data_IF_457689843804
#
_entry.id   IF_457689843804
#
_cell.length_a   1.000
_cell.length_b   1.000
_cell.length_c   1.000
_cell.angle_alpha   90.00
_cell.angle_beta   90.00
_cell.angle_gamma   90.00
#
_symmetry.space_group_name_H-M   'P 1'
#
loop_
_entity.id
_entity.type
_entity.pdbx_description
1 polymer ?
#
# COMPACT_ATOMS: atom_id res chain seq x y z
N UNK A 1 -14.05 5.57 -22.31
CA UNK A 1 -15.40 4.94 -21.42
C UNK A 1 -14.64 3.78 -21.03
N UNK A 2 -14.57 4.06 -19.55
CA UNK A 2 -14.71 2.83 -18.67
C UNK A 2 -13.99 1.45 -18.86
N UNK A 3 -12.82 1.13 -18.79
CA UNK A 3 -12.71 -0.01 -18.05
C UNK A 3 -12.56 -0.08 -16.50
N UNK A 4 -13.12 0.80 -15.55
CA UNK A 4 -13.10 0.84 -14.03
C UNK A 4 -14.32 -0.42 -13.49
N UNK A 5 -15.19 -1.13 -14.44
CA UNK A 5 -16.37 -1.69 -14.22
C UNK A 5 -16.11 -3.10 -14.19
N UNK A 6 -15.27 -4.06 -13.50
CA UNK A 6 -14.67 -5.27 -13.91
C UNK A 6 -14.18 -5.24 -12.10
N UNK A 7 -14.05 -4.81 -11.47
CA UNK A 7 -14.20 -5.50 -9.42
C UNK A 7 -15.15 -4.80 -9.00
N UNK A 8 -16.36 -5.64 -9.41
CA UNK A 8 -17.91 -5.88 -8.87
C UNK A 8 -18.02 -7.58 -8.71
N UNK A 9 -18.05 -7.95 -7.64
CA UNK A 9 -18.61 -9.39 -7.55
C UNK A 9 -17.53 -9.82 -6.29
N UNK A 10 -16.64 -9.25 -5.86
CA UNK A 10 -16.18 -9.70 -4.57
C UNK A 10 -15.87 -8.78 -3.13
N UNK A 11 -16.51 -7.73 -3.19
CA UNK A 11 -15.46 -6.76 -2.24
C UNK A 11 -17.11 -5.57 -1.35
N UNK A 12 -18.08 -6.71 -1.09
CA UNK A 12 -18.91 -6.44 -0.43
C UNK A 12 -18.68 -6.12 1.44
N UNK A 13 -17.40 -6.31 1.78
CA UNK A 13 -16.70 -6.92 3.52
C UNK A 13 -15.63 -6.44 3.42
N UNK A 14 -15.24 -5.13 2.94
CA UNK A 14 -14.14 -4.24 3.12
C UNK A 14 -14.38 -2.77 3.04
N UNK A 15 -13.91 -2.11 3.92
CA UNK A 15 -13.52 -0.86 4.19
C UNK A 15 -12.22 -0.19 3.06
N UNK A 16 -12.79 0.27 1.89
CA UNK A 16 -11.47 0.70 1.30
C UNK A 16 -11.11 2.07 1.75
N UNK A 17 -9.51 2.10 2.93
CA UNK A 17 -9.45 3.35 2.90
C UNK A 17 -8.61 4.09 1.48
N UNK A 18 -9.89 4.92 1.22
CA UNK A 18 -9.54 4.96 -0.07
C UNK A 18 -8.48 6.50 -0.37
N UNK A 19 -7.14 6.20 0.43
CA UNK A 19 -5.89 6.47 -0.18
C UNK A 19 -5.22 7.11 -1.74
N UNK A 20 -5.92 6.42 -2.78
CA UNK A 20 -5.78 6.78 -3.99
C UNK A 20 -5.76 8.10 -4.36
N UNK A 21 -6.13 8.81 -3.63
CA UNK A 21 -6.06 10.68 -4.12
C UNK A 21 -5.04 11.16 -3.73
N UNK A 22 -5.01 10.42 -2.36
CA UNK A 22 -3.44 11.40 -1.92
C UNK A 22 -2.24 10.85 -2.61
N UNK A 23 -2.42 9.19 -2.53
CA UNK A 23 -1.27 8.91 -3.76
C UNK A 23 -0.88 10.12 -4.86
N UNK A 24 -1.88 10.38 -5.57
CA UNK A 24 -2.05 10.90 -7.31
C UNK A 24 -1.65 11.99 -6.84
N UNK A 25 -2.23 12.75 -5.71
CA UNK A 25 -1.22 14.28 -5.38
C UNK A 25 0.19 14.41 -5.25
N UNK A 26 0.42 12.84 -4.73
CA UNK A 26 2.28 12.61 -4.20
C UNK A 26 2.69 12.40 -5.51
N UNK A 27 1.99 11.62 -6.47
CA UNK A 27 2.77 10.88 -7.55
C UNK A 27 3.34 12.19 -8.67
N UNK A 28 1.94 13.46 -8.63
CA UNK A 28 1.85 14.16 -9.45
C UNK A 28 2.86 15.08 -9.13
N UNK A 29 3.21 15.36 -7.83
CA UNK A 29 4.05 16.87 -6.86
C UNK A 29 5.88 16.06 -7.77
N UNK A 30 5.98 14.66 -7.43
CA UNK A 30 7.08 14.33 -7.75
C UNK A 30 7.57 13.98 -9.21
N UNK A 31 6.51 13.38 -9.89
CA UNK A 31 6.51 13.59 -11.63
C UNK A 31 7.12 14.78 -12.34
N UNK A 32 6.84 15.56 -11.81
CA UNK A 32 7.65 17.25 -12.39
C UNK A 32 9.17 17.49 -12.94
N UNK A 33 9.90 16.16 -13.11
CA UNK A 33 10.98 15.93 -12.79
C UNK A 33 12.34 17.19 -12.32
N UNK A 34 11.78 17.04 -10.81
CA UNK A 34 12.87 18.60 -9.94
C UNK A 34 13.97 17.65 -9.67
N UNK A 35 13.91 15.97 -9.45
CA UNK A 35 14.87 15.78 -8.81
C UNK A 35 15.70 14.63 -9.62
N UNK A 36 15.37 14.93 -11.54
CA UNK A 36 16.05 14.07 -12.59
C UNK A 36 17.32 14.79 -12.67
N UNK A 37 17.97 13.68 -12.93
CA UNK A 37 19.51 14.03 -12.83
C UNK A 37 20.43 14.28 -11.48
N UNK A 38 19.84 14.02 -10.32
CA UNK A 38 20.94 14.01 -9.06
C UNK A 38 20.84 12.39 -9.18
N UNK A 39 22.59 12.85 -8.57
CA UNK A 39 23.07 11.21 -8.35
C UNK A 39 23.50 10.65 -6.72
N UNK A 40 22.90 11.55 -6.31
CA UNK A 40 23.22 11.54 -4.42
C UNK A 40 21.64 11.00 -3.66
N UNK A 41 20.50 11.06 -4.88
CA UNK A 41 19.52 10.08 -4.00
C UNK A 41 18.61 9.93 -5.41
N UNK A 42 17.55 8.89 -5.25
CA UNK A 42 16.19 8.92 -5.84
C UNK A 42 15.29 8.90 -5.19
N UNK A 43 13.85 8.97 -5.75
CA UNK A 43 12.40 9.04 -5.29
C UNK A 43 11.84 7.95 -6.13
N UNK A 44 11.43 7.24 -5.16
CA UNK A 44 10.36 5.74 -5.78
C UNK A 44 9.29 5.91 -4.94
N UNK A 45 8.06 5.88 -5.44
CA UNK A 45 6.79 5.95 -4.92
C UNK A 45 6.59 4.32 -5.04
N UNK A 46 5.61 4.71 -3.35
CA UNK A 46 5.58 2.58 -3.27
C UNK A 46 3.86 2.81 -2.87
N UNK A 47 3.12 2.53 -4.04
CA UNK A 47 1.71 2.58 -4.18
C UNK A 47 1.03 1.42 -3.22
N UNK A 48 1.26 0.71 -2.57
CA UNK A 48 0.96 -0.66 -2.02
C UNK A 48 -0.18 -0.06 -0.87
N UNK A 49 -0.31 1.55 -0.30
CA UNK A 49 -1.46 1.86 0.13
C UNK A 49 -2.75 2.09 -0.68
N UNK A 50 -2.67 2.54 -1.69
CA UNK A 50 -3.30 3.15 -2.90
C UNK A 50 -5.33 2.41 -2.78
N UNK A 51 -4.36 0.77 -2.41
CA UNK A 51 -5.77 0.12 -2.34
C UNK A 51 -6.15 -0.58 -0.98
N UNK A 52 -5.68 -0.07 0.17
CA UNK A 52 -6.18 -0.32 1.73
C UNK A 52 -7.34 -1.27 1.51
N UNK A 53 -7.58 -2.61 2.35
CA UNK A 53 -8.66 -3.35 2.26
C UNK A 53 -8.68 -3.60 3.88
N UNK A 54 -9.30 -3.00 4.53
CA UNK A 54 -9.37 -3.21 6.24
C UNK A 54 -10.76 -4.05 6.26
N UNK A 55 -11.30 -5.24 6.75
CA UNK A 55 -12.27 -6.00 6.93
C UNK A 55 -13.45 -4.93 7.87
N UNK A 56 -14.45 -5.63 7.06
CA UNK A 56 -16.04 -4.41 7.61
C UNK A 56 -16.72 -5.53 8.40
N UNK A 57 -17.13 -6.72 7.82
CA UNK A 57 -17.87 -7.51 8.96
C UNK A 57 -17.23 -8.24 9.63
N UNK A 58 -17.24 -7.67 11.25
CA UNK A 58 -16.57 -8.10 12.49
C UNK A 58 -14.99 -7.48 12.04
N UNK A 59 -15.13 -6.44 12.12
CA UNK A 59 -13.39 -5.46 11.93
C UNK A 59 -12.92 -6.16 13.25
N UNK A 60 -11.41 -6.35 13.19
CA UNK A 60 -10.44 -6.81 14.03
C UNK A 60 -10.47 -5.57 14.05
N UNK A 61 -10.79 -5.26 15.75
CA UNK A 61 -10.33 -3.69 16.01
C UNK A 61 -8.87 -3.31 16.79
N UNK A 62 -7.95 -5.21 16.94
CA UNK A 62 -6.61 -4.89 17.37
C UNK A 62 -5.93 -4.29 15.92
N UNK A 63 -6.34 -3.85 14.75
CA UNK A 63 -5.76 -2.89 13.82
C UNK A 63 -6.43 -1.72 14.45
N UNK A 64 -6.94 -1.13 15.21
CA UNK A 64 -7.08 0.36 15.93
C UNK A 64 -6.52 0.12 17.01
N UNK A 65 -5.98 1.72 17.66
CA UNK A 65 -5.59 2.02 18.68
C UNK A 65 -7.10 2.15 19.88
N UNK A 66 -6.11 2.08 20.99
CA UNK A 66 -7.82 2.50 21.86
C UNK A 66 -9.01 3.36 21.67
N UNK A 67 -8.35 4.35 21.33
CA UNK A 67 -8.98 5.45 20.44
C UNK A 67 -9.60 5.09 19.26
N UNK A 68 -10.02 3.58 18.47
CA UNK A 68 -10.78 3.30 17.73
C UNK A 68 -10.24 4.16 15.71
N UNK A 69 -9.02 5.02 15.86
CA UNK A 69 -8.96 6.17 15.36
C UNK A 69 -7.51 6.02 14.55
N UNK A 70 -6.51 6.17 15.13
CA UNK A 70 -5.12 5.64 14.81
C UNK A 70 -4.93 4.22 15.05
N UNK A 71 -4.07 3.48 13.94
CA UNK A 71 -3.33 2.36 13.78
C UNK A 71 -2.92 1.84 14.80
N UNK A 72 -2.99 0.62 15.18
CA UNK A 72 -2.69 -0.04 16.56
C UNK A 72 -1.01 -0.75 15.45
N UNK A 73 -0.23 -0.98 16.77
CA UNK A 73 1.06 -1.61 16.48
C UNK A 73 0.80 -2.88 15.35
N UNK A 74 0.05 -3.85 15.80
CA UNK A 74 -0.51 -4.43 14.72
C UNK A 74 -0.44 -3.88 13.33
N UNK A 75 -1.45 -3.15 13.17
CA UNK A 75 -1.68 -2.65 11.43
C UNK A 75 -0.57 -1.68 11.36
N UNK A 76 0.23 -1.12 11.65
CA UNK A 76 1.54 -0.48 11.41
C UNK A 76 2.25 -1.50 11.10
N UNK A 77 2.76 -2.91 11.80
CA UNK A 77 3.26 -3.72 11.68
C UNK A 77 3.18 -4.35 9.61
N UNK A 78 1.80 -4.81 9.78
CA UNK A 78 1.35 -4.92 7.90
C UNK A 78 1.62 -3.84 7.09
N UNK A 79 1.55 -2.66 7.52
CA UNK A 79 1.90 -1.87 6.57
C UNK A 79 3.67 -2.30 6.53
N UNK A 80 3.88 -2.38 7.37
CA UNK A 80 5.39 -1.74 7.24
C UNK A 80 6.46 -3.02 6.85
N UNK A 81 5.45 -4.27 6.43
CA UNK A 81 5.51 -5.46 5.55
C UNK A 81 5.32 -5.42 3.93
N UNK A 82 4.24 -4.63 3.80
CA UNK A 82 3.83 -4.16 2.35
C UNK A 82 4.63 -3.30 1.96
N UNK A 83 5.31 -2.07 2.53
CA UNK A 83 5.92 -1.44 1.93
C UNK A 83 7.45 -2.01 2.04
N UNK A 84 8.45 -3.05 2.59
CA UNK A 84 8.98 -4.18 2.29
C UNK A 84 9.37 -4.40 1.18
N UNK A 85 8.20 -5.51 1.27
CA UNK A 85 7.81 -6.19 -0.36
C UNK A 85 8.04 -5.37 -1.34
N UNK A 86 6.91 -4.00 -1.50
CA UNK A 86 7.09 -3.18 -2.21
C UNK A 86 8.87 -2.30 -2.49
N UNK A 87 9.42 -2.29 -1.78
CA UNK A 87 10.69 -1.68 -2.21
C UNK A 87 11.62 -2.90 -2.91
N UNK A 88 11.22 -4.10 -2.75
CA UNK A 88 11.80 -5.03 -3.86
C UNK A 88 11.12 -5.78 -4.74
N UNK A 89 10.44 -4.88 -5.43
CA UNK A 89 9.66 -4.83 -6.85
C UNK A 89 9.92 -3.55 -7.57
N UNK A 90 10.42 -4.52 -8.61
CA UNK A 90 10.80 -3.69 -10.03
C UNK A 90 9.64 -1.97 -10.04
N UNK A 91 10.85 -0.89 -9.96
CA UNK A 91 9.99 0.19 -10.71
C UNK A 91 9.26 -0.04 -11.44
N UNK A 92 7.71 0.44 -11.45
CA UNK A 92 6.82 0.40 -12.59
C UNK A 92 5.65 -0.34 -12.22
N UNK A 93 6.06 -1.83 -11.82
CA UNK A 93 5.35 -3.11 -11.40
C UNK A 93 5.11 -3.21 -9.74
N UNK A 94 4.95 -2.14 -9.31
CA UNK A 94 4.78 -2.41 -7.46
C UNK A 94 3.52 -2.52 -7.09
N UNK A 95 3.10 -3.23 -6.40
CA UNK A 95 1.86 -3.71 -5.84
C UNK A 95 1.23 -1.99 -5.48
N UNK A 96 -0.27 -2.27 -5.64
CA UNK A 96 -0.87 -1.28 -5.31
C UNK A 96 -2.54 -1.59 -4.37
N UNK A 97 -1.76 -2.41 -3.40
CA UNK A 97 -2.79 -3.10 -2.29
C UNK A 97 -2.08 -3.52 -1.00
N UNK A 98 -2.45 -3.33 0.13
CA UNK A 98 -2.19 -3.76 1.41
C UNK A 98 -3.59 -5.24 1.72
N UNK A 99 -2.45 -6.33 2.39
CA UNK A 99 -3.13 -7.34 2.46
C UNK A 99 -2.83 -7.75 4.25
N UNK A 100 -4.19 -6.83 4.97
CA UNK A 100 -4.17 -6.87 6.32
C UNK A 100 -4.30 -8.13 7.24
N UNK A 101 -4.06 -9.57 6.42
CA UNK A 101 -3.93 -10.45 7.16
C UNK A 101 -2.54 -10.92 8.23
N UNK A 102 -2.86 -11.10 9.76
CA UNK A 102 -1.56 -10.81 10.31
C UNK A 102 -0.83 -12.39 9.76
N UNK A 103 -0.11 -12.29 9.42
CA UNK A 103 0.78 -13.53 8.50
C UNK A 103 2.16 -12.76 8.41
N UNK A 104 3.09 -13.48 9.18
CA UNK A 104 4.44 -12.96 8.98
C UNK A 104 5.06 -13.85 7.69
N UNK A 105 4.53 -14.91 7.39
CA UNK A 105 5.21 -15.45 6.58
C UNK A 105 4.98 -14.59 4.72
N UNK A 106 4.32 -13.40 4.99
CA UNK A 106 4.31 -12.87 3.78
C UNK A 106 5.61 -12.16 3.62
N UNK A 107 6.35 -11.65 4.27
CA UNK A 107 7.60 -11.23 3.79
C UNK A 107 8.53 -11.65 3.37
N UNK A 108 8.94 -11.03 2.29
CA UNK A 108 9.28 -11.33 0.95
C UNK A 108 11.35 -11.19 1.84
N UNK A 109 11.87 -12.07 1.34
CA UNK A 109 13.62 -12.27 1.60
C UNK A 109 14.17 -11.55 -0.13
N UNK A 110 14.79 -10.23 0.08
CA UNK A 110 16.15 -10.08 -1.02
C UNK A 110 16.38 -11.21 -1.80
N UNK A 111 16.49 -11.19 -2.72
CA UNK A 111 16.89 -11.97 -3.97
C UNK A 111 18.17 -11.47 -4.58
N UNK A 112 19.42 -12.26 -4.45
CA UNK A 112 20.05 -12.04 -5.40
C UNK A 112 19.96 -11.36 -6.61
N UNK A 113 20.24 -10.23 -7.47
CA UNK A 113 20.07 -9.86 -8.87
C UNK A 113 21.67 -10.25 -9.17
N UNK A 114 21.77 -11.82 -9.73
CA UNK A 114 22.93 -12.26 -10.13
C UNK A 114 23.32 -11.32 -11.36
#
# INVERSE_FOLDING_TARGET
>A
MDSYLKVKHTVDNYYNFNSGSVQEIVLKKFSGGRYDGREDFTVVIQPYFRNAFVPFIGPDLSFFSVDCFHVSERAHAEMAIALWNNMLEPVGRKQVYNNFTYDRTKINCPFEVC
#
